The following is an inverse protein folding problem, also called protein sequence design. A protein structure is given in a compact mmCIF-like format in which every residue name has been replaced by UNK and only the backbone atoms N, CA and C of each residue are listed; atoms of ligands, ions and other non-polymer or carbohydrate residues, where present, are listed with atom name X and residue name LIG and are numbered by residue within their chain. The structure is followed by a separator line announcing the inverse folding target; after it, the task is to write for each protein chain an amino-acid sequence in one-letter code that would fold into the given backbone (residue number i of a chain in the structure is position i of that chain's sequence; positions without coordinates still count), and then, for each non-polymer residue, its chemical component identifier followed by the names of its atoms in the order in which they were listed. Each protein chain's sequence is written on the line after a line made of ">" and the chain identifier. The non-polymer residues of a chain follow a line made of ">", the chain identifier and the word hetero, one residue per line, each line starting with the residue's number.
data_IF_448154757439
#
_entry.id   IF_448154757439
#
_cell.length_a   1.000
_cell.length_b   1.000
_cell.length_c   1.000
_cell.angle_alpha   90.00
_cell.angle_beta   90.00
_cell.angle_gamma   90.00
#
_symmetry.space_group_name_H-M   'P 1'
#
loop_
_entity.id
_entity.type
_entity.pdbx_description
1 polymer ?
#
# COMPACT_ATOMS: atom_id res chain seq x y z
N UNK A 1 5.87 -8.72 9.36
CA UNK A 1 5.93 -7.81 8.50
C UNK A 1 6.22 -6.60 8.99
N UNK A 2 6.93 -5.14 8.10
CA UNK A 2 7.11 -3.81 8.83
C UNK A 2 5.32 -2.96 8.99
N UNK A 3 4.69 -3.69 9.04
CA UNK A 3 3.51 -3.28 9.46
C UNK A 3 2.50 -2.92 8.31
N UNK A 4 2.30 -3.54 7.22
CA UNK A 4 1.72 -3.83 6.24
C UNK A 4 0.75 -4.96 5.58
N UNK A 5 0.93 -6.17 6.55
CA UNK A 5 0.03 -6.66 6.32
C UNK A 5 -0.51 -6.71 7.90
N UNK A 6 -1.76 -7.89 7.65
CA UNK A 6 -2.78 -7.73 8.83
C UNK A 6 -3.14 -9.74 8.91
N UNK A 7 -3.13 -9.98 9.94
CA UNK A 7 -3.86 -11.01 10.16
C UNK A 7 -5.58 -10.82 10.02
N UNK A 8 -6.77 -11.75 9.57
CA UNK A 8 -7.57 -11.72 9.52
C UNK A 8 -8.32 -10.97 10.80
N UNK A 9 -7.83 -11.36 11.98
CA UNK A 9 -8.43 -11.13 13.56
C UNK A 9 -7.95 -9.46 13.35
N UNK A 10 -6.98 -9.13 13.51
CA UNK A 10 -6.70 -7.53 13.10
C UNK A 10 -7.73 -6.81 12.50
N UNK A 11 -7.78 -7.21 11.52
CA UNK A 11 -8.49 -6.72 10.19
C UNK A 11 -9.72 -6.39 10.79
N UNK A 12 -10.55 -7.22 11.43
CA UNK A 12 -12.02 -7.85 11.96
C UNK A 12 -12.11 -7.04 13.10
N UNK A 13 -11.08 -6.94 13.98
CA UNK A 13 -10.35 -5.58 15.39
C UNK A 13 -10.98 -4.16 14.93
N UNK A 14 -11.09 -3.93 13.58
CA UNK A 14 -10.74 -2.42 13.08
C UNK A 14 -10.27 -1.74 14.22
N UNK A 15 -8.92 -2.05 14.29
CA UNK A 15 -8.04 -1.56 15.13
C UNK A 15 -6.57 -1.98 14.88
N UNK A 16 -6.13 -2.44 13.42
CA UNK A 16 -4.70 -2.58 13.49
C UNK A 16 -3.86 -1.30 13.27
N UNK A 17 -2.75 -1.67 13.92
CA UNK A 17 -1.37 -0.97 13.51
C UNK A 17 -1.05 -0.45 11.91
N UNK A 18 -1.50 0.52 12.24
CA UNK A 18 -0.99 0.95 10.38
C UNK A 18 -0.40 2.98 10.47
N UNK A 19 0.51 2.71 9.94
CA UNK A 19 1.07 4.18 9.54
C UNK A 19 1.50 5.09 11.33
N UNK A 20 1.62 4.79 12.04
CA UNK A 20 1.93 5.14 13.54
C UNK A 20 0.56 5.02 13.86
N UNK A 21 -0.43 4.80 13.92
CA UNK A 21 -1.80 4.90 14.62
C UNK A 21 -2.03 3.54 14.26
N UNK A 22 -3.35 3.23 15.47
CA UNK A 22 -4.21 2.10 15.12
C UNK A 22 -5.20 2.94 14.37
N UNK A 23 -5.90 2.41 13.37
CA UNK A 23 -6.92 2.28 12.12
C UNK A 23 -8.04 0.70 11.97
N UNK A 24 -8.47 1.15 10.98
CA UNK A 24 -9.49 0.43 10.25
C UNK A 24 -8.86 0.41 9.22
N UNK A 25 -8.16 -0.77 8.83
CA UNK A 25 -7.55 -0.80 7.56
C UNK A 25 -8.07 -1.65 6.42
N UNK A 26 -9.17 -2.24 6.61
CA UNK A 26 -9.92 -2.60 5.41
C UNK A 26 -9.59 -3.39 4.86
N UNK A 27 -8.69 -3.94 4.73
CA UNK A 27 -7.80 -5.50 3.86
C UNK A 27 -6.71 -6.06 4.49
N UNK A 28 -6.52 -7.09 4.70
CA UNK A 28 -5.25 -7.90 5.41
C UNK A 28 -3.65 -7.51 4.98
N UNK A 29 -3.45 -6.30 3.63
CA UNK A 29 -2.45 -6.12 2.84
C UNK A 29 -2.63 -4.55 2.89
N UNK A 30 -2.14 -4.08 3.26
CA UNK A 30 -1.87 -2.43 2.81
C UNK A 30 -0.81 -2.11 2.35
N UNK A 31 -0.02 -0.91 1.82
CA UNK A 31 0.84 0.22 0.94
C UNK A 31 1.67 0.54 2.21
N UNK A 32 2.77 -0.15 1.81
CA UNK A 32 3.93 0.33 2.57
C UNK A 32 5.78 -0.12 2.11
N UNK A 33 6.60 0.98 2.11
CA UNK A 33 8.01 0.81 1.84
C UNK A 33 8.89 0.72 2.97
N UNK A 34 9.73 -0.15 2.83
CA UNK A 34 10.89 -0.19 3.56
C UNK A 34 11.91 -0.27 3.13
N UNK A 35 13.35 0.60 3.54
CA UNK A 35 14.66 0.75 3.47
C UNK A 35 15.16 0.18 4.29
N UNK A 36 16.36 -0.66 3.79
CA UNK A 36 17.05 -1.66 4.64
C UNK A 36 18.64 -1.20 4.27
N UNK A 37 19.49 -0.76 5.40
CA UNK A 37 20.98 -0.74 5.28
C UNK A 37 21.72 -2.11 5.67
N UNK A 38 22.61 -2.81 4.96
CA UNK A 38 23.65 -3.82 5.62
C UNK A 38 24.92 -3.18 5.58
N UNK A 39 25.36 -3.27 6.86
CA UNK A 39 26.29 -3.11 7.12
C UNK A 39 27.96 -3.99 7.19
N UNK A 40 28.80 -3.82 6.69
CA UNK A 40 29.94 -4.70 6.59
C UNK A 40 30.11 -5.94 7.56
N UNK A 41 29.64 -5.88 8.55
CA UNK A 41 29.53 -6.56 9.93
C UNK A 41 28.59 -7.75 9.36
N UNK A 42 27.69 -7.57 8.93
CA UNK A 42 26.43 -8.23 8.42
C UNK A 42 24.91 -7.98 9.31
N UNK A 43 25.00 -6.89 9.73
CA UNK A 43 24.15 -6.65 10.79
C UNK A 43 22.89 -5.33 9.83
N UNK A 44 21.70 -5.45 9.92
CA UNK A 44 20.61 -5.01 8.64
C UNK A 44 19.80 -3.74 9.98
N UNK A 45 19.91 -2.96 9.36
CA UNK A 45 19.38 -2.01 9.84
C UNK A 45 17.78 -1.53 9.20
N UNK A 46 16.64 -1.03 9.83
CA UNK A 46 15.84 -0.55 9.27
C UNK A 46 15.88 1.07 9.28
N UNK A 47 15.85 1.97 8.11
CA UNK A 47 16.56 3.23 7.75
C UNK A 47 14.91 4.05 7.53
N UNK A 48 13.98 3.60 7.01
CA UNK A 48 13.39 4.01 6.43
C UNK A 48 11.74 3.37 6.49
N UNK A 49 10.93 4.13 6.83
CA UNK A 49 9.43 3.43 6.31
C UNK A 49 8.51 4.51 6.37
N UNK A 50 7.89 4.09 4.97
CA UNK A 50 6.52 4.89 4.91
C UNK A 50 5.11 4.29 3.94
N UNK A 51 3.98 4.81 5.00
CA UNK A 51 2.73 4.19 4.32
C UNK A 51 2.08 4.94 3.96
N UNK A 52 0.94 4.58 3.24
CA UNK A 52 -0.41 5.21 3.21
C UNK A 52 0.06 6.38 1.99
N UNK A 53 -0.49 7.50 1.66
CA UNK A 53 0.14 8.92 0.84
C UNK A 53 1.82 8.90 0.84
N UNK A 54 2.18 8.74 2.21
CA UNK A 54 3.64 8.70 2.02
C UNK A 54 4.39 7.86 1.02
N UNK A 55 3.62 6.75 0.58
CA UNK A 55 4.72 6.21 -0.85
C UNK A 55 4.24 6.32 -2.11
N UNK A 56 3.70 7.40 -2.15
CA UNK A 56 2.85 8.04 -3.53
C UNK A 56 4.43 8.46 -4.42
N UNK A 57 5.28 9.49 -3.75
CA UNK A 57 6.19 9.23 -4.80
C UNK A 57 6.72 8.35 -5.37
N UNK A 58 6.67 6.98 -4.94
CA UNK A 58 7.42 5.58 -5.41
C UNK A 58 6.51 4.84 -6.36
N UNK A 59 5.02 5.43 -5.96
CA UNK A 59 3.71 4.90 -7.02
C UNK A 59 3.92 5.55 -8.43
N UNK A 60 4.77 5.43 -9.28
CA UNK A 60 4.64 5.64 -10.05
C UNK A 60 4.31 5.47 -11.32
N UNK A 61 3.10 4.77 -11.30
CA UNK A 61 1.67 4.86 -12.45
C UNK A 61 1.14 5.47 -11.70
N UNK A 62 0.56 5.87 -10.49
CA UNK A 62 -0.67 6.82 -10.27
C UNK A 62 0.24 8.27 -10.90
N UNK A 63 1.38 8.82 -10.32
CA UNK A 63 1.97 10.11 -10.85
C UNK A 63 1.95 9.86 -12.73
N UNK A 64 2.09 9.29 -13.36
CA UNK A 64 2.17 9.18 -14.88
C UNK A 64 0.09 9.24 -15.26
N UNK A 65 -0.47 8.83 -14.23
CA UNK A 65 -1.86 8.72 -14.50
C UNK A 65 -2.08 10.47 -14.25
N UNK A 66 -1.61 10.83 -13.29
CA UNK A 66 -2.06 12.39 -12.94
C UNK A 66 -1.84 12.97 -13.65
N UNK A 67 -0.93 12.81 -14.72
CA UNK A 67 -0.83 13.72 -15.80
C UNK A 67 -1.65 14.14 -16.91
N UNK A 68 -2.85 12.83 -16.85
CA UNK A 68 -3.36 13.03 -17.95
C UNK A 68 -4.42 13.80 -18.00
N UNK A 69 -5.41 14.23 -18.72
CA UNK A 69 -6.64 15.14 -18.83
C UNK A 69 -7.45 14.58 -18.02
N UNK A 70 -8.22 13.68 -17.61
CA UNK A 70 -8.75 13.04 -16.77
C UNK A 70 -7.89 12.57 -15.69
N UNK A 71 -6.96 12.57 -14.80
CA UNK A 71 -6.04 12.27 -13.60
C UNK A 71 -6.46 10.50 -14.06
N UNK A 72 -6.47 10.24 -13.03
CA UNK A 72 -7.12 8.24 -12.37
C UNK A 72 -8.17 8.20 -13.07
N UNK A 73 -8.91 9.04 -13.50
CA UNK A 73 -10.45 8.58 -14.18
C UNK A 73 -11.50 8.16 -12.71
N UNK A 74 -11.31 8.25 -11.91
CA UNK A 74 -11.71 7.52 -10.74
C UNK A 74 -13.30 8.19 -10.10
N UNK A 75 -14.09 9.10 -10.35
CA UNK A 75 -15.14 9.38 -10.37
C UNK A 75 -16.22 8.77 -11.08
N UNK A 76 -16.98 8.42 -9.76
CA UNK A 76 -17.94 7.66 -10.49
C UNK A 76 -18.17 6.03 -9.85
N UNK A 77 -16.90 5.65 -9.22
CA UNK A 77 -16.40 4.61 -8.81
C UNK A 77 -17.24 4.16 -7.37
N UNK A 78 -16.92 2.78 -7.02
CA UNK A 78 -17.63 2.78 -5.77
C UNK A 78 -16.35 3.22 -4.40
N UNK A 79 -15.51 3.30 -4.86
CA UNK A 79 -14.09 3.98 -3.98
C UNK A 79 -13.14 4.15 -4.94
N UNK A 80 -11.98 5.10 -4.42
CA UNK A 80 -11.22 5.36 -5.23
C UNK A 80 -10.20 3.83 -5.05
N UNK A 81 -9.42 3.86 -6.53
CA UNK A 81 -8.52 2.83 -6.73
C UNK A 81 -9.21 1.36 -6.80
N UNK A 82 -10.83 1.31 -6.94
CA UNK A 82 -11.52 0.24 -7.34
C UNK A 82 -10.87 -0.84 -8.48
N UNK A 83 -10.62 0.19 -9.26
CA UNK A 83 -10.10 -0.63 -10.90
C UNK A 83 -8.93 -1.41 -10.58
N UNK A 84 -7.53 -0.88 -9.73
CA UNK A 84 -6.81 -1.76 -9.30
C UNK A 84 -6.96 -2.91 -9.28
N UNK A 85 -6.04 -4.33 -9.39
CA UNK A 85 -6.10 -5.31 -9.50
C UNK A 85 -5.03 -5.51 -9.26
N UNK A 86 -4.78 -7.14 -8.32
CA UNK A 86 -3.05 -7.97 -8.57
C UNK A 86 -3.17 -8.37 -10.36
N UNK A 87 -1.72 -9.04 -10.52
CA UNK A 87 -1.52 -8.67 -11.71
C UNK A 87 -2.11 -10.14 -12.21
N UNK A 88 -1.82 -11.47 -11.06
CA UNK A 88 -2.57 -12.64 -11.08
C UNK A 88 -4.10 -12.77 -11.27
N UNK A 89 -4.72 -12.31 -10.83
CA UNK A 89 -6.31 -11.84 -10.92
C UNK A 89 -6.80 -11.31 -12.29
N UNK A 90 -6.10 -11.00 -13.14
CA UNK A 90 -6.74 -10.48 -14.58
C UNK A 90 -7.21 -11.35 -14.97
N UNK A 91 -6.44 -12.50 -15.53
CA UNK A 91 -7.25 -13.94 -15.99
C UNK A 91 -8.06 -14.60 -15.56
N UNK A 92 -8.74 -14.37 -14.15
CA UNK A 92 -10.08 -14.76 -13.96
C UNK A 92 -11.45 -13.79 -14.50
N UNK A 93 -11.13 -12.95 -14.54
CA UNK A 93 -11.86 -12.12 -15.14
C UNK A 93 -12.64 -11.71 -16.51
N UNK A 94 -12.01 -13.36 -17.31
CA UNK A 94 -12.36 -13.32 -18.83
C UNK A 94 -13.50 -14.22 -18.89
#
# INVERSE_FOLDING_TARGET
>A
DYQASFTPQEVESGAAFFNYSKSDVGATDREGVSVFYKDAGGAVFHTYSSYARGIDMLNTAYHYLDLAPKGRDEDGLEFTQAWVRYHDKYDQAG
#
